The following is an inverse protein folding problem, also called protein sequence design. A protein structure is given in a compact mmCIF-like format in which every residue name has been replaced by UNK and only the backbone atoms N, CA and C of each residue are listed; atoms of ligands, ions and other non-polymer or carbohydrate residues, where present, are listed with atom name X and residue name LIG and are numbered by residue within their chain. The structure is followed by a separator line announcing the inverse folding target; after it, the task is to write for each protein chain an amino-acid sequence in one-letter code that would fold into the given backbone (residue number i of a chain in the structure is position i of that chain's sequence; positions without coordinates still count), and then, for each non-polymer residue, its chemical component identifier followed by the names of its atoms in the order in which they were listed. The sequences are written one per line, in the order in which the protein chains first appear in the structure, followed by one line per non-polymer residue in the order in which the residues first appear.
data_IF_165480863594
#
_entry.id   IF_165480863594
#
_cell.length_a   1.000
_cell.length_b   1.000
_cell.length_c   1.000
_cell.angle_alpha   90.00
_cell.angle_beta   90.00
_cell.angle_gamma   90.00
#
_symmetry.space_group_name_H-M   'P 1'
#
loop_
_entity.id
_entity.type
_entity.pdbx_description
1 polymer ?
#
# COMPACT_ATOMS: atom_id res chain seq x y z
N UNK A 1 1.05 4.69 -32.18
CA UNK A 1 -0.04 4.93 -31.29
C UNK A 1 0.08 6.09 -30.71
N UNK A 2 0.79 6.34 -29.98
CA UNK A 2 0.55 7.71 -28.98
C UNK A 2 1.01 8.73 -29.16
N UNK A 3 2.64 8.53 -30.36
CA UNK A 3 2.44 10.26 -31.23
C UNK A 3 1.39 10.64 -32.02
N UNK A 4 0.74 9.61 -32.83
CA UNK A 4 -0.94 10.53 -33.46
C UNK A 4 -1.62 11.31 -32.63
N UNK A 5 -1.90 10.76 -31.58
CA UNK A 5 -2.91 10.81 -30.30
C UNK A 5 -2.50 11.58 -29.57
N UNK A 6 -1.57 12.18 -29.43
CA UNK A 6 -1.00 13.05 -28.41
C UNK A 6 -1.26 14.41 -29.39
N UNK A 7 -1.34 13.95 -30.70
CA UNK A 7 -2.06 15.40 -32.01
C UNK A 7 -3.62 15.53 -31.86
N UNK A 8 -4.24 14.43 -31.17
CA UNK A 8 -5.56 14.51 -31.39
C UNK A 8 -5.91 15.49 -30.19
N UNK A 9 -5.26 14.95 -28.98
CA UNK A 9 -5.58 15.61 -27.36
C UNK A 9 -5.04 16.96 -27.96
N UNK A 10 -3.95 17.00 -28.26
CA UNK A 10 -3.63 18.40 -28.92
C UNK A 10 -4.01 19.56 -29.38
N UNK A 11 -5.12 18.90 -30.53
CA UNK A 11 -5.95 19.34 -31.70
C UNK A 11 -7.25 19.57 -30.94
N UNK A 12 -7.79 18.69 -30.04
CA UNK A 12 -9.60 18.52 -29.56
C UNK A 12 -9.31 19.28 -27.91
N UNK A 13 -8.17 18.64 -26.91
CA UNK A 13 -8.36 18.49 -25.64
C UNK A 13 -7.67 19.67 -24.98
N UNK A 14 -6.74 19.87 -25.58
CA UNK A 14 -5.73 20.70 -24.64
C UNK A 14 -4.82 21.87 -25.16
N UNK A 15 -6.10 22.26 -26.26
CA UNK A 15 -6.36 23.77 -27.06
C UNK A 15 -7.62 24.37 -26.23
N UNK A 16 -8.24 23.83 -25.09
CA UNK A 16 -9.35 24.07 -24.27
C UNK A 16 -8.09 24.63 -23.24
N UNK A 17 -8.28 26.13 -22.54
CA UNK A 17 -7.37 27.05 -21.75
C UNK A 17 -7.71 26.41 -20.39
N UNK A 18 -7.70 24.80 -20.38
CA UNK A 18 -7.87 23.97 -18.83
C UNK A 18 -6.53 24.10 -18.66
N UNK A 19 -5.18 23.67 -19.44
CA UNK A 19 -4.16 23.39 -18.91
C UNK A 19 -3.03 24.56 -19.30
N UNK A 20 -2.00 24.64 -18.48
CA UNK A 20 -1.06 25.95 -18.83
C UNK A 20 0.15 24.87 -19.90
N UNK A 21 0.92 26.04 -20.16
CA UNK A 21 1.62 24.87 -21.37
C UNK A 21 2.73 23.98 -20.60
N UNK A 22 3.65 24.20 -19.28
CA UNK A 22 3.85 23.61 -18.79
C UNK A 22 2.92 22.36 -18.08
N UNK A 23 1.68 22.06 -17.70
CA UNK A 23 1.12 21.27 -17.71
C UNK A 23 0.77 20.20 -18.82
N UNK A 24 0.72 20.84 -20.13
CA UNK A 24 0.11 20.09 -21.37
C UNK A 24 1.76 19.32 -21.71
N UNK A 25 3.09 19.50 -21.23
CA UNK A 25 4.28 19.05 -21.75
C UNK A 25 4.33 18.11 -20.12
N UNK A 26 4.60 18.08 -19.27
CA UNK A 26 4.04 17.31 -18.31
C UNK A 26 3.01 15.91 -18.34
N UNK A 27 2.10 16.39 -19.08
CA UNK A 27 0.79 15.17 -18.92
C UNK A 27 1.34 14.64 -20.33
N UNK A 28 1.86 14.98 -21.76
CA UNK A 28 2.38 14.45 -22.63
C UNK A 28 3.23 13.60 -22.26
N UNK A 29 4.80 13.89 -21.36
CA UNK A 29 5.36 13.41 -21.09
C UNK A 29 4.99 11.77 -19.78
N UNK A 30 4.14 12.51 -19.40
CA UNK A 30 3.43 10.74 -18.41
C UNK A 30 2.70 10.19 -19.80
N UNK A 31 1.73 10.86 -20.21
CA UNK A 31 1.14 9.77 -21.11
C UNK A 31 1.98 8.62 -22.32
N UNK A 32 3.14 9.29 -22.64
CA UNK A 32 4.53 8.72 -23.37
C UNK A 32 4.87 7.52 -22.68
N UNK A 33 5.06 7.57 -21.26
CA UNK A 33 5.81 6.76 -20.45
C UNK A 33 4.57 6.02 -19.54
N UNK A 34 3.15 6.83 -19.12
CA UNK A 34 2.69 5.79 -18.53
C UNK A 34 2.36 3.82 -18.63
N UNK A 35 2.30 3.16 -19.79
CA UNK A 35 2.63 2.26 -20.21
C UNK A 35 3.61 1.22 -19.62
N UNK A 36 5.24 2.28 -19.68
CA UNK A 36 6.36 1.58 -19.36
C UNK A 36 5.99 1.02 -17.88
N UNK A 37 6.45 -0.18 -17.19
CA UNK A 37 6.03 -0.85 -16.15
C UNK A 37 6.91 0.36 -14.78
N UNK A 38 7.96 0.43 -15.31
CA UNK A 38 9.13 1.40 -14.08
C UNK A 38 9.49 2.67 -14.26
N UNK A 39 7.70 3.44 -14.74
CA UNK A 39 7.45 4.92 -14.52
C UNK A 39 7.45 5.11 -13.56
N UNK A 40 8.24 6.65 -13.08
CA UNK A 40 8.29 6.70 -11.47
C UNK A 40 6.94 7.97 -11.35
N UNK A 41 6.60 8.29 -12.54
CA UNK A 41 5.23 8.91 -12.38
C UNK A 41 5.59 10.45 -12.33
N UNK A 42 6.79 10.88 -12.05
CA UNK A 42 7.22 12.23 -11.58
C UNK A 42 6.65 13.60 -12.27
N UNK A 43 6.28 13.03 -13.91
CA UNK A 43 5.81 14.30 -14.50
C UNK A 43 4.46 14.60 -14.17
N UNK A 44 3.50 13.35 -13.94
CA UNK A 44 2.55 13.41 -13.53
C UNK A 44 2.25 13.89 -12.20
N UNK A 45 3.03 13.75 -10.65
CA UNK A 45 3.06 14.51 -9.55
C UNK A 45 3.33 15.99 -10.30
N UNK A 46 4.57 16.25 -10.24
CA UNK A 46 4.61 17.90 -10.85
C UNK A 46 3.33 18.54 -11.29
N UNK A 47 2.56 18.01 -12.39
CA UNK A 47 1.40 18.69 -12.94
C UNK A 47 0.30 18.78 -11.64
N UNK A 48 0.32 17.51 -10.92
CA UNK A 48 -1.00 17.42 -9.74
C UNK A 48 -0.53 18.88 -8.46
N UNK A 49 0.58 19.00 -8.65
CA UNK A 49 1.60 19.85 -7.21
C UNK A 49 0.89 20.70 -8.21
N UNK A 50 1.47 21.61 -9.02
CA UNK A 50 1.24 22.83 -9.86
C UNK A 50 -0.79 23.02 -9.89
N UNK A 51 -1.31 22.11 -10.24
CA UNK A 51 -2.89 22.16 -10.88
C UNK A 51 -4.00 21.96 -9.28
N UNK A 52 -3.23 21.68 -8.22
CA UNK A 52 -3.48 21.70 -7.11
C UNK A 52 -3.22 22.38 -5.85
N UNK A 53 -2.10 23.25 -6.83
CA UNK A 53 -1.12 24.80 -6.46
C UNK A 53 -0.68 24.25 -4.48
N UNK A 54 -0.08 23.57 -4.33
CA UNK A 54 1.00 22.68 -3.79
C UNK A 54 2.46 23.09 -4.15
N UNK A 55 3.10 23.49 -2.70
CA UNK A 55 4.46 23.31 -3.05
C UNK A 55 4.85 21.68 -2.61
N UNK A 56 5.81 21.18 -2.93
CA UNK A 56 6.55 20.09 -2.90
C UNK A 56 7.03 19.34 -0.99
N UNK A 57 6.60 20.50 -0.11
CA UNK A 57 5.91 20.08 1.14
C UNK A 57 4.32 20.00 1.56
N UNK A 58 3.84 20.43 0.33
CA UNK A 58 2.17 19.68 0.44
C UNK A 58 1.68 20.70 1.23
N UNK A 59 2.26 21.98 1.25
CA UNK A 59 2.00 23.65 1.79
C UNK A 59 0.82 24.65 0.55
N UNK A 60 0.44 25.40 1.04
CA UNK A 60 -0.62 26.05 -0.39
C UNK A 60 -0.03 27.20 -0.77
N UNK A 61 0.34 27.18 -1.59
CA UNK A 61 0.94 28.28 -2.84
C UNK A 61 0.34 29.53 -2.40
N UNK A 62 -0.98 29.65 -2.86
CA UNK A 62 -1.69 30.30 -2.57
C UNK A 62 -3.31 30.46 -1.92
N UNK A 63 -3.97 31.17 -1.62
CA UNK A 63 -5.31 30.93 -1.21
C UNK A 63 -6.38 31.29 -2.27
N UNK A 64 -6.87 30.71 -2.60
CA UNK A 64 -7.75 30.58 -3.62
C UNK A 64 -9.58 30.80 -3.43
N UNK A 65 -10.56 31.32 -4.42
CA UNK A 65 -11.49 30.96 -4.48
C UNK A 65 -12.26 29.75 -4.44
N UNK A 66 -13.43 29.49 -3.91
CA UNK A 66 -14.13 27.96 -4.20
C UNK A 66 -13.93 27.39 -5.53
N UNK A 67 -14.90 28.74 -6.61
CA UNK A 67 -14.48 28.16 -7.76
C UNK A 67 -13.32 27.34 -8.56
N UNK A 68 -12.62 28.36 -8.67
CA UNK A 68 -10.84 28.16 -8.79
C UNK A 68 -10.31 26.35 -8.00
N UNK A 69 -10.66 26.67 -6.73
CA UNK A 69 -10.08 24.98 -6.49
C UNK A 69 -10.86 23.83 -7.19
N UNK A 70 -12.23 24.29 -7.03
CA UNK A 70 -13.22 23.27 -7.66
C UNK A 70 -12.52 23.03 -9.30
N UNK A 71 -12.42 24.06 -9.96
CA UNK A 71 -12.05 24.09 -11.18
C UNK A 71 -10.48 23.07 -11.21
N UNK A 72 -10.00 22.81 -10.36
CA UNK A 72 -8.41 22.58 -9.93
C UNK A 72 -8.40 21.06 -9.90
N UNK A 73 -9.74 20.89 -9.06
CA UNK A 73 -9.98 18.91 -9.15
C UNK A 73 -10.35 18.55 -9.76
N UNK A 74 -11.34 19.25 -10.81
CA UNK A 74 -11.84 19.18 -11.91
C UNK A 74 -10.53 18.40 -13.01
N UNK A 75 -9.82 19.38 -13.03
CA UNK A 75 -8.40 19.47 -13.85
C UNK A 75 -7.45 18.25 -13.51
N UNK A 76 -7.57 18.17 -12.33
CA UNK A 76 -6.75 16.99 -11.91
C UNK A 76 -7.18 15.66 -11.67
N UNK A 77 -8.64 15.69 -12.07
CA UNK A 77 -9.35 14.05 -12.18
C UNK A 77 -9.45 13.75 -13.52
N UNK A 78 -9.52 14.96 -14.65
CA UNK A 78 -9.43 15.05 -16.11
C UNK A 78 -7.73 14.15 -16.52
N UNK A 79 -6.94 15.20 -15.71
CA UNK A 79 -5.48 14.22 -15.76
C UNK A 79 -5.49 13.40 -15.80
N UNK A 80 -5.54 12.52 -14.48
CA UNK A 80 -5.69 11.03 -13.58
C UNK A 80 -6.47 10.43 -14.92
N UNK A 81 -7.61 10.63 -15.33
CA UNK A 81 -8.52 10.09 -15.74
C UNK A 81 -8.13 9.45 -17.87
N UNK A 82 -7.73 10.51 -18.22
CA UNK A 82 -6.96 10.74 -19.66
C UNK A 82 -5.60 9.64 -19.23
N UNK A 83 -4.66 9.56 -18.03
CA UNK A 83 -3.69 8.61 -18.22
C UNK A 83 -4.35 7.23 -17.64
N UNK A 84 -5.03 6.93 -16.95
CA UNK A 84 -5.74 5.69 -16.12
C UNK A 84 -6.37 5.12 -17.25
N UNK A 85 -7.02 5.67 -18.21
CA UNK A 85 -7.63 5.05 -19.28
C UNK A 85 -6.54 4.70 -20.83
N UNK A 86 -5.22 5.13 -20.72
CA UNK A 86 -4.38 4.84 -21.69
C UNK A 86 -3.45 3.57 -20.94
N UNK A 87 -3.35 4.10 -19.74
CA UNK A 87 -2.95 2.82 -19.33
C UNK A 87 -3.54 1.29 -19.44
N UNK A 88 -4.90 1.51 -18.90
CA UNK A 88 -6.06 0.30 -19.07
C UNK A 88 -5.85 -0.70 -20.45
N UNK A 89 -5.97 0.70 -21.74
CA UNK A 89 -6.17 0.28 -22.58
C UNK A 89 -4.88 -0.93 -23.36
N UNK A 90 -3.26 -0.23 -22.45
CA UNK A 90 -2.08 -0.82 -23.20
C UNK A 90 -1.94 -1.91 -22.05
N UNK A 91 -2.85 -2.20 -21.34
CA UNK A 91 -2.61 -3.24 -20.80
C UNK A 91 -1.91 -3.29 -18.87
N UNK A 92 -1.33 -2.38 -18.93
CA UNK A 92 -0.85 -1.73 -17.86
C UNK A 92 -1.87 -1.00 -16.83
N UNK A 93 -3.15 -1.67 -15.81
CA UNK A 93 -4.36 -1.33 -15.04
C UNK A 93 -3.30 -1.11 -13.83
N UNK A 94 -2.12 -1.53 -13.44
CA UNK A 94 -0.99 -0.96 -12.23
C UNK A 94 -0.54 0.50 -12.14
N UNK A 95 -0.43 0.84 -13.81
CA UNK A 95 -0.40 2.19 -13.62
C UNK A 95 -1.53 3.48 -13.31
N UNK A 96 -2.41 2.67 -13.94
CA UNK A 96 -4.01 3.39 -13.69
C UNK A 96 -4.58 3.50 -12.37
N UNK A 97 -4.45 2.51 -11.36
CA UNK A 97 -4.48 2.32 -9.97
C UNK A 97 -2.90 3.50 -9.57
N UNK A 98 -1.78 3.46 -9.52
CA UNK A 98 -0.94 4.35 -8.96
C UNK A 98 -1.58 6.02 -8.91
N UNK A 99 -1.71 6.18 -10.44
CA UNK A 99 -1.92 8.04 -10.52
C UNK A 99 -3.14 8.22 -9.92
N UNK A 100 -4.18 7.49 -9.94
CA UNK A 100 -6.17 7.43 -9.40
C UNK A 100 -5.65 7.45 -8.03
N UNK A 101 -4.80 6.88 -7.34
CA UNK A 101 -4.55 6.47 -5.78
C UNK A 101 -3.69 8.04 -5.10
N UNK A 102 -2.70 8.29 -6.16
CA UNK A 102 -2.00 9.44 -5.78
C UNK A 102 -2.80 10.80 -6.21
N UNK A 103 -3.47 10.85 -7.11
CA UNK A 103 -4.77 11.85 -7.33
C UNK A 103 -5.75 11.96 -6.12
N UNK A 104 -6.45 10.65 -5.54
CA UNK A 104 -7.18 10.74 -4.62
C UNK A 104 -6.76 11.43 -3.39
N UNK A 105 -5.24 10.61 -3.18
CA UNK A 105 -4.75 11.34 -2.02
C UNK A 105 -4.14 12.78 -1.81
N UNK A 106 -4.09 12.93 -2.77
CA UNK A 106 -3.37 14.85 -2.70
C UNK A 106 -4.64 15.74 -3.04
N UNK A 107 -5.39 15.18 -3.56
CA UNK A 107 -6.86 16.11 -3.71
C UNK A 107 -7.63 16.19 -1.98
N UNK A 108 -7.21 14.96 -2.04
CA UNK A 108 -8.22 15.13 -0.09
C UNK A 108 -7.32 15.57 0.55
N UNK A 109 -5.97 15.83 0.49
CA UNK A 109 -4.87 16.64 1.47
C UNK A 109 -5.23 18.07 1.27
N UNK A 110 -5.19 18.44 0.03
CA UNK A 110 -5.74 19.55 -0.60
C UNK A 110 -6.99 20.47 0.06
N UNK A 111 -8.06 19.71 0.09
CA UNK A 111 -9.25 19.91 0.56
C UNK A 111 -9.26 20.18 2.08
N UNK A 112 -8.12 19.22 3.08
CA UNK A 112 -8.41 19.61 4.28
C UNK A 112 -6.98 20.85 4.52
N UNK A 113 -6.52 21.53 3.70
CA UNK A 113 -6.00 22.89 3.85
C UNK A 113 -7.18 23.77 4.25
N UNK A 114 -8.10 23.26 3.34
CA UNK A 114 -9.12 24.88 3.11
C UNK A 114 -9.78 24.87 4.59
N UNK A 115 -10.44 26.23 5.36
CA UNK A 115 -11.38 26.59 6.36
C UNK A 115 -12.76 25.48 6.69
N UNK A 116 -12.99 25.13 5.49
CA UNK A 116 -14.09 24.39 5.61
C UNK A 116 -13.97 23.54 4.24
N UNK A 117 -13.42 22.22 4.63
CA UNK A 117 -13.44 21.13 3.41
C UNK A 117 -14.79 20.51 3.19
N UNK A 118 -15.55 20.53 3.94
CA UNK A 118 -16.71 19.75 3.84
C UNK A 118 -18.05 20.30 2.16
N UNK A 119 -17.56 21.69 1.78
CA UNK A 119 -17.73 22.13 0.90
C UNK A 119 -17.26 20.95 -0.41
N UNK A 120 -15.99 20.87 -0.66
CA UNK A 120 -15.56 19.87 -1.53
C UNK A 120 -16.18 18.31 -1.64
N UNK A 121 -16.74 17.59 -0.67
CA UNK A 121 -17.34 16.43 -0.31
C UNK A 121 -17.74 15.60 -1.73
N UNK A 122 -18.83 16.71 -2.52
CA UNK A 122 -19.22 15.77 -3.63
C UNK A 122 -18.15 15.67 -4.93
N UNK A 123 -16.65 16.49 -5.03
CA UNK A 123 -15.86 16.36 -5.85
C UNK A 123 -14.68 15.38 -5.45
N UNK A 124 -14.45 14.91 -3.89
CA UNK A 124 -14.15 13.87 -3.92
C UNK A 124 -14.88 12.65 -4.20
N UNK A 125 -15.70 12.29 -3.96
CA UNK A 125 -16.63 11.76 -4.11
C UNK A 125 -16.87 10.97 -5.80
N UNK A 126 -16.60 12.36 -6.60
CA UNK A 126 -16.80 11.79 -8.01
C UNK A 126 -15.09 10.98 -8.21
N UNK A 127 -14.00 11.55 -7.45
CA UNK A 127 -12.49 11.06 -7.48
C UNK A 127 -12.52 9.65 -7.15
N UNK A 128 -13.00 9.38 -6.03
CA UNK A 128 -13.50 8.02 -5.13
C UNK A 128 -14.29 6.72 -5.54
N UNK A 129 -15.21 7.24 -6.44
CA UNK A 129 -16.09 6.42 -7.98
C UNK A 129 -14.92 6.00 -8.65
N UNK A 130 -14.30 6.85 -9.51
CA UNK A 130 -13.41 6.42 -10.15
C UNK A 130 -12.69 5.39 -10.10
N UNK A 131 -11.94 5.75 -8.54
CA UNK A 131 -10.77 4.94 -8.06
C UNK A 131 -11.33 3.55 -7.98
N UNK A 132 -12.49 3.47 -7.55
CA UNK A 132 -13.58 1.87 -6.95
C UNK A 132 -13.17 1.52 -8.60
N UNK A 133 -13.84 1.95 -9.95
CA UNK A 133 -13.99 1.63 -11.11
C UNK A 133 -12.84 1.17 -11.87
N UNK A 134 -12.07 2.09 -11.45
CA UNK A 134 -9.98 1.45 -11.99
C UNK A 134 -9.64 0.23 -11.23
N UNK A 135 -10.17 0.21 -9.83
CA UNK A 135 -9.50 -0.71 -8.88
C UNK A 135 -10.55 -1.95 -9.73
N UNK A 136 -11.43 -2.10 -10.35
CA UNK A 136 -12.74 -3.12 -10.18
C UNK A 136 -12.18 -3.73 -11.72
N UNK A 137 -12.03 -2.75 -12.71
CA UNK A 137 -11.07 -3.29 -13.53
C UNK A 137 -9.54 -3.97 -13.94
N UNK A 138 -8.58 -3.17 -13.09
CA UNK A 138 -7.54 -3.85 -12.47
C UNK A 138 -7.88 -5.41 -11.88
N UNK A 139 -9.01 -5.58 -10.82
CA UNK A 139 -9.27 -6.97 -10.28
C UNK A 139 -9.69 -7.64 -11.53
N UNK A 140 -11.09 -7.43 -11.97
CA UNK A 140 -11.77 -8.27 -13.10
C UNK A 140 -10.58 -8.96 -13.89
N UNK A 141 -9.27 -8.14 -14.00
CA UNK A 141 -8.50 -8.72 -15.29
C UNK A 141 -7.74 -9.50 -14.60
N UNK A 142 -7.12 -9.37 -13.54
CA UNK A 142 -6.27 -10.16 -12.49
C UNK A 142 -6.88 -11.43 -11.85
N UNK A 143 -8.04 -11.50 -11.63
CA UNK A 143 -8.82 -12.81 -10.63
C UNK A 143 -8.37 -13.96 -11.35
N UNK A 144 -8.57 -14.19 -12.64
CA UNK A 144 -8.35 -15.57 -12.80
C UNK A 144 -7.14 -16.18 -13.04
N UNK A 145 -6.22 -15.46 -12.47
CA UNK A 145 -4.83 -15.62 -12.50
C UNK A 145 -4.74 -15.85 -11.01
N UNK A 146 -5.03 -15.76 -10.26
CA UNK A 146 -5.17 -15.95 -8.66
C UNK A 146 -5.91 -17.36 -8.52
N UNK A 147 -6.31 -17.72 -9.32
CA UNK A 147 -7.14 -19.43 -8.99
C UNK A 147 -6.05 -20.24 -9.93
N UNK A 148 -5.06 -20.04 -10.17
CA UNK A 148 -4.29 -21.01 -10.84
C UNK A 148 -2.76 -21.03 -9.99
N UNK A 149 -2.57 -22.26 -9.88
CA UNK A 149 -1.24 -22.64 -9.35
C UNK A 149 0.08 -22.42 -10.00
N UNK A 150 0.65 -21.41 -9.41
CA UNK A 150 1.68 -21.37 -9.80
C UNK A 150 1.96 -20.13 -11.02
N UNK A 151 1.10 -19.98 -11.17
CA UNK A 151 0.50 -18.81 -12.67
C UNK A 151 1.12 -17.67 -12.82
N UNK A 152 1.69 -17.14 -11.39
CA UNK A 152 1.95 -15.70 -11.61
C UNK A 152 3.99 -16.28 -11.76
N UNK A 153 4.30 -17.40 -10.71
CA UNK A 153 5.75 -17.88 -10.43
C UNK A 153 5.99 -18.16 -12.16
N UNK A 154 5.48 -18.38 -13.17
CA UNK A 154 5.38 -19.03 -14.19
C UNK A 154 6.27 -17.79 -15.11
N UNK A 155 6.49 -16.60 -14.68
CA UNK A 155 6.50 -15.32 -16.05
C UNK A 155 8.28 -14.73 -15.20
N UNK A 156 9.06 -15.30 -14.33
CA UNK A 156 10.02 -14.78 -14.01
C UNK A 156 10.61 -16.14 -13.68
N UNK A 157 12.43 -16.18 -14.01
CA UNK A 157 13.19 -16.72 -13.42
C UNK A 157 13.91 -17.12 -12.72
N UNK A 158 13.55 -15.12 -11.44
CA UNK A 158 14.09 -15.67 -10.27
C UNK A 158 13.27 -15.22 -9.30
N UNK A 159 13.27 -16.29 -8.31
CA UNK A 159 12.72 -16.49 -7.37
C UNK A 159 12.14 -14.79 -5.93
N UNK A 160 13.12 -14.00 -6.16
CA UNK A 160 13.24 -13.40 -5.32
C UNK A 160 11.86 -11.97 -5.78
N UNK A 161 12.48 -11.70 -7.57
CA UNK A 161 11.75 -10.92 -8.30
C UNK A 161 9.78 -11.57 -7.99
N UNK A 162 9.57 -13.02 -8.40
CA UNK A 162 8.33 -13.42 -8.30
C UNK A 162 7.64 -13.09 -6.25
N UNK A 163 8.82 -13.19 -5.65
CA UNK A 163 8.11 -12.85 -4.30
C UNK A 163 7.40 -11.15 -4.25
N UNK A 164 8.36 -10.74 -4.45
CA UNK A 164 8.06 -8.77 -4.41
C UNK A 164 6.85 -8.86 -4.99
N UNK A 165 6.39 -9.23 -6.60
CA UNK A 165 5.58 -9.42 -7.19
C UNK A 165 4.31 -9.90 -6.77
N UNK A 166 3.97 -10.85 -6.02
CA UNK A 166 3.02 -11.73 -5.02
C UNK A 166 3.26 -10.99 -3.63
N UNK A 167 3.49 -10.24 -3.17
CA UNK A 167 3.21 -9.59 -2.07
C UNK A 167 2.83 -7.99 -2.50
N UNK A 168 3.41 -7.55 -3.51
CA UNK A 168 2.52 -6.05 -4.41
C UNK A 168 1.30 -6.69 -4.33
N UNK A 169 0.77 -7.82 -5.30
CA UNK A 169 -0.64 -8.50 -5.30
C UNK A 169 -1.07 -8.59 -4.08
N UNK A 170 -0.72 -8.87 -3.25
CA UNK A 170 -1.63 -8.98 -1.67
C UNK A 170 -1.60 -7.67 -1.26
N UNK A 171 -0.98 -7.12 -0.92
CA UNK A 171 -1.16 -5.67 -0.57
C UNK A 171 -2.35 -4.61 -1.46
N UNK A 172 -2.05 -5.01 -2.87
CA UNK A 172 -2.94 -4.20 -3.64
C UNK A 172 -4.41 -4.74 -3.56
N UNK A 173 -4.89 -6.37 -3.48
CA UNK A 173 -6.22 -6.90 -3.59
C UNK A 173 -6.49 -6.43 -2.29
N UNK A 174 -5.79 -6.22 -0.55
CA UNK A 174 -6.05 -6.14 0.56
C UNK A 174 -6.79 -4.57 0.28
N UNK A 175 -6.10 -3.89 -0.19
CA UNK A 175 -6.21 -2.51 -0.37
C UNK A 175 -7.89 -2.06 -1.07
N UNK A 176 -8.09 -2.51 -2.27
CA UNK A 176 -9.04 -2.73 -2.87
C UNK A 176 -10.05 -3.36 -1.83
N UNK A 177 -10.33 -4.50 -1.65
CA UNK A 177 -10.87 -5.38 -0.79
C UNK A 177 -11.39 -4.50 0.70
N UNK A 178 -10.39 -3.94 0.90
CA UNK A 178 -10.69 -3.03 2.29
C UNK A 178 -11.55 -1.76 1.81
N UNK A 179 -11.12 -0.61 0.69
CA UNK A 179 -12.01 0.25 0.19
C UNK A 179 -13.04 -0.26 0.10
N UNK A 180 -13.35 -1.93 -0.46
CA UNK A 180 -15.39 -2.12 -0.91
C UNK A 180 -15.84 -2.21 0.57
N UNK A 181 -15.24 -2.86 1.08
CA UNK A 181 -15.44 -3.22 2.92
C UNK A 181 -16.14 -2.27 3.61
N UNK A 182 -15.07 -0.86 4.00
CA UNK A 182 -15.33 0.17 4.29
C UNK A 182 -15.98 1.64 3.81
N UNK A 183 -16.22 1.02 2.56
CA UNK A 183 -17.49 1.77 1.96
C UNK A 183 -18.40 1.53 1.89
N UNK A 184 -18.91 -0.02 1.74
CA UNK A 184 -19.86 -0.67 1.71
C UNK A 184 -20.81 -0.29 3.76
N UNK A 185 -19.65 0.08 4.67
CA UNK A 185 -20.60 0.44 5.89
C UNK A 185 -20.69 1.54 5.96
N UNK A 186 -20.57 2.24 4.82
CA UNK A 186 -21.18 3.56 4.71
C UNK A 186 -22.19 3.36 3.63
N UNK A 187 -22.80 2.56 2.60
CA UNK A 187 -24.00 3.29 2.03
C UNK A 187 -25.39 1.86 2.39
N UNK A 188 -26.09 2.21 2.12
CA UNK A 188 -27.62 1.56 2.44
C UNK A 188 -27.73 0.61 1.01
N UNK A 189 -28.87 -0.01 1.61
CA UNK A 189 -30.02 -1.05 0.14
C UNK A 189 -28.88 -1.92 -0.71
N UNK A 190 -29.17 -1.56 -1.89
CA UNK A 190 -28.12 -2.54 -2.77
C UNK A 190 -26.86 -2.30 -3.22
N UNK A 191 -27.13 -0.93 -2.61
CA UNK A 191 -25.74 -0.54 -3.41
C UNK A 191 -24.31 -1.41 -1.95
N UNK A 192 -25.01 -1.06 -0.48
CA UNK A 192 -24.22 -1.84 0.60
C UNK A 192 -24.02 -3.16 -0.02
N UNK A 193 -25.22 -4.07 -0.15
CA UNK A 193 -25.24 -5.20 -0.56
C UNK A 193 -24.23 -5.58 -1.71
N UNK A 194 -24.14 -5.25 -2.29
CA UNK A 194 -22.90 -5.16 -3.81
C UNK A 194 -21.56 -4.86 -3.53
N UNK A 195 -21.76 -3.75 -2.47
CA UNK A 195 -20.06 -3.53 -1.94
C UNK A 195 -19.56 -4.84 -0.80
N UNK A 196 -20.21 -5.23 0.08
CA UNK A 196 -20.22 -6.18 0.81
C UNK A 196 -19.93 -7.67 -0.17
N UNK A 197 -20.59 -8.27 -0.97
CA UNK A 197 -20.47 -9.27 -1.86
C UNK A 197 -19.08 -8.87 -2.42
N UNK A 198 -18.74 -8.09 -3.28
CA UNK A 198 -17.38 -7.50 -3.75
C UNK A 198 -16.12 -7.81 -2.59
N UNK A 199 -16.57 -7.26 -1.68
CA UNK A 199 -15.19 -7.55 -0.70
C UNK A 199 -15.16 -9.12 -0.28
N UNK A 200 -16.02 -9.57 -0.07
CA UNK A 200 -16.08 -11.23 0.06
C UNK A 200 -15.57 -11.66 -1.47
N UNK A 201 -15.92 -11.58 -2.61
CA UNK A 201 -15.10 -12.43 -3.57
C UNK A 201 -13.39 -12.02 -3.62
N UNK A 202 -13.49 -10.60 -3.09
CA UNK A 202 -11.63 -9.97 -3.29
C UNK A 202 -11.22 -11.07 -2.08
N UNK A 203 -11.87 -11.12 -0.78
CA UNK A 203 -11.26 -11.98 -0.08
C UNK A 203 -11.01 -13.51 -0.47
N UNK A 204 -12.24 -14.22 -1.21
CA UNK A 204 -11.32 -15.14 -1.95
C UNK A 204 -10.17 -15.21 -3.07
N UNK A 205 -10.42 -14.01 -3.44
CA UNK A 205 -9.62 -14.19 -4.52
C UNK A 205 -8.07 -14.07 -3.97
N UNK A 206 -7.53 -13.41 -2.60
CA UNK A 206 -6.66 -13.14 -2.11
C UNK A 206 -6.15 -14.21 -1.78
N UNK A 207 -6.91 -14.86 -0.67
CA UNK A 207 -7.05 -16.00 0.04
C UNK A 207 -6.78 -17.39 -1.29
N UNK A 208 -7.16 -17.33 -2.42
CA UNK A 208 -6.65 -18.31 -3.39
C UNK A 208 -5.36 -18.13 -3.95
N UNK A 209 -4.83 -16.30 -3.94
CA UNK A 209 -3.68 -16.04 -4.40
C UNK A 209 -2.58 -16.50 -3.46
N UNK A 210 -3.04 -16.50 -2.13
CA UNK A 210 -2.05 -17.15 -1.27
C UNK A 210 -1.86 -18.27 -1.27
N UNK A 211 -2.65 -18.91 -1.50
CA UNK A 211 -2.73 -20.84 -1.18
C UNK A 211 -1.83 -21.23 -2.45
N UNK A 212 -2.08 -20.77 -3.95
CA UNK A 212 -1.64 -21.48 -5.22
C UNK A 212 -0.33 -20.94 -5.19
N UNK A 213 0.29 -19.84 -4.20
CA UNK A 213 1.44 -19.57 -4.55
C UNK A 213 2.52 -19.31 -3.53
N UNK A 214 3.02 -20.79 -2.97
CA UNK A 214 3.87 -20.71 -2.48
C UNK A 214 4.96 -19.53 -1.43
N UNK A 215 5.31 -18.59 -2.65
CA UNK A 215 6.04 -17.71 -2.46
C UNK A 215 5.70 -16.77 -1.30
N UNK A 216 4.36 -16.61 -0.93
CA UNK A 216 3.53 -15.47 0.14
C UNK A 216 3.50 -15.45 1.14
N UNK A 217 4.46 -17.17 1.65
CA UNK A 217 4.96 -17.42 2.89
C UNK A 217 6.25 -17.20 3.15
N UNK A 218 6.81 -16.56 2.34
CA UNK A 218 7.94 -16.32 2.39
C UNK A 218 8.69 -14.82 2.35
N UNK A 219 8.18 -13.89 2.58
CA UNK A 219 8.66 -12.53 2.66
C UNK A 219 10.16 -11.99 2.57
N UNK A 220 10.70 -11.27 1.58
CA UNK A 220 12.15 -11.07 1.02
C UNK A 220 12.67 -9.54 1.45
N UNK A 221 11.47 -8.60 1.43
CA UNK A 221 11.86 -7.10 2.10
C UNK A 221 10.80 -6.89 3.34
N UNK A 222 11.49 -6.07 4.20
CA UNK A 222 11.32 -6.06 5.57
C UNK A 222 9.71 -5.00 5.37
N UNK A 223 9.82 -4.32 4.44
CA UNK A 223 8.91 -3.27 3.48
C UNK A 223 7.45 -4.62 3.51
N UNK A 224 7.95 -5.46 3.09
CA UNK A 224 6.33 -6.27 2.97
C UNK A 224 5.15 -6.36 4.51
N UNK A 225 5.80 -6.31 5.61
CA UNK A 225 5.34 -6.21 6.56
C UNK A 225 3.72 -5.17 6.60
N UNK A 226 3.89 -4.58 5.43
CA UNK A 226 2.90 -3.59 5.17
C UNK A 226 2.00 -4.43 4.66
N UNK A 227 2.13 -4.67 3.76
CA UNK A 227 1.35 -5.80 2.58
C UNK A 227 0.62 -6.79 3.68
N UNK A 228 1.64 -8.00 4.33
CA UNK A 228 0.93 -8.86 5.77
C UNK A 228 0.38 -7.85 5.99
N UNK A 229 0.05 -7.16 7.06
CA UNK A 229 -0.50 -5.82 7.74
C UNK A 229 -1.84 -5.66 7.25
N UNK A 230 -2.43 -5.35 5.82
CA UNK A 230 -3.07 -5.42 5.07
C UNK A 230 -3.76 -5.76 4.65
N UNK A 231 -3.33 -7.31 4.32
CA UNK A 231 -3.89 -8.70 4.09
C UNK A 231 -4.88 -9.18 5.23
N UNK A 232 -3.90 -8.82 6.60
CA UNK A 232 -4.57 -9.42 7.98
C UNK A 232 -5.80 -8.96 8.38
N UNK A 233 -5.72 -7.47 8.12
CA UNK A 233 -6.77 -6.78 8.82
C UNK A 233 -7.95 -6.72 7.23
N UNK A 234 -7.54 -6.95 6.56
CA UNK A 234 -8.77 -7.63 5.05
C UNK A 234 -9.16 -8.82 5.69
N UNK A 235 -8.96 -9.82 5.56
CA UNK A 235 -9.04 -10.94 6.32
C UNK A 235 -9.95 -11.39 7.46
N UNK A 236 -9.34 -10.71 8.48
CA UNK A 236 -10.04 -10.39 9.77
C UNK A 236 -11.23 -9.59 9.11
N UNK A 237 -11.43 -9.27 8.91
CA UNK A 237 -12.65 -8.38 8.76
C UNK A 237 -13.80 -8.68 7.79
N UNK A 238 -13.18 -9.40 6.80
CA UNK A 238 -14.79 -10.24 5.97
C UNK A 238 -14.77 -11.71 6.53
N UNK A 239 -14.24 -12.10 8.05
CA UNK A 239 -14.36 -13.32 8.59
C UNK A 239 -13.74 -14.43 8.14
N UNK A 240 -12.28 -14.36 7.49
CA UNK A 240 -11.50 -15.26 6.92
C UNK A 240 -10.43 -15.60 7.91
N UNK A 241 -10.56 -15.41 9.00
CA UNK A 241 -9.34 -15.44 10.32
C UNK A 241 -8.92 -17.02 10.45
N UNK A 242 -9.38 -18.09 10.24
CA UNK A 242 -8.99 -19.56 10.24
C UNK A 242 -7.29 -19.30 8.79
N UNK A 243 -8.26 -19.18 7.62
CA UNK A 243 -7.27 -18.68 6.90
C UNK A 243 -5.83 -17.83 7.14
N UNK A 244 -5.93 -16.40 7.71
CA UNK A 244 -5.44 -15.78 7.89
C UNK A 244 -4.34 -16.41 9.28
N UNK A 245 -5.18 -16.97 10.20
CA UNK A 245 -4.07 -18.44 10.64
C UNK A 245 -3.60 -19.54 9.96
N UNK A 246 -3.92 -19.48 8.98
CA UNK A 246 -3.26 -20.65 8.09
C UNK A 246 -1.39 -19.98 7.85
N UNK A 247 -2.14 -19.08 7.11
CA UNK A 247 -1.03 -18.12 6.31
C UNK A 247 0.06 -17.40 7.40
N UNK A 248 -0.24 -17.37 8.68
CA UNK A 248 0.30 -16.51 9.92
C UNK A 248 1.32 -17.79 10.61
N UNK A 249 0.94 -19.06 10.51
CA UNK A 249 1.51 -20.36 10.57
C UNK A 249 2.67 -20.38 9.75
N UNK A 250 2.17 -20.00 8.35
CA UNK A 250 3.48 -20.22 7.07
C UNK A 250 4.19 -19.21 7.28
N UNK A 251 3.86 -18.30 7.66
CA UNK A 251 5.01 -16.89 7.67
C UNK A 251 6.02 -17.16 8.44
N UNK A 252 5.50 -17.68 9.75
CA UNK A 252 6.33 -17.60 10.88
C UNK A 252 7.36 -18.63 10.97
N UNK A 253 6.65 -19.99 10.57
CA UNK A 253 7.50 -20.85 10.53
C UNK A 253 8.71 -20.84 9.40
N UNK A 254 8.36 -20.33 8.16
CA UNK A 254 9.45 -20.07 7.07
C UNK A 254 10.34 -18.96 7.35
N UNK A 255 10.25 -17.96 7.79
CA UNK A 255 11.01 -17.03 8.80
C UNK A 255 11.73 -17.40 9.79
N UNK A 256 11.50 -17.86 10.37
CA UNK A 256 12.40 -18.43 11.97
C UNK A 256 13.32 -19.26 11.23
N UNK A 257 12.44 -20.36 9.99
CA UNK A 257 13.99 -21.51 8.84
C UNK A 257 14.85 -20.35 8.29
N UNK A 258 14.72 -19.74 7.28
CA UNK A 258 15.47 -19.01 6.68
C UNK A 258 16.59 -18.11 7.91
N UNK A 259 15.82 -17.01 8.53
CA UNK A 259 16.90 -16.68 9.62
C UNK A 259 17.82 -17.63 10.32
N UNK A 260 16.98 -18.60 10.70
CA UNK A 260 18.06 -19.80 11.35
C UNK A 260 19.49 -20.36 10.29
N UNK A 261 18.75 -20.39 9.02
CA UNK A 261 19.60 -20.72 8.09
C UNK A 261 20.56 -19.49 7.50
N UNK A 262 20.51 -18.31 7.46
CA UNK A 262 20.53 -17.28 6.88
C UNK A 262 21.00 -17.25 5.52
N UNK A 263 19.67 -17.44 4.95
CA UNK A 263 19.85 -17.26 3.21
C UNK A 263 18.20 -17.09 3.31
N UNK A 264 17.61 -16.55 2.01
CA UNK A 264 16.44 -15.69 1.42
C UNK A 264 15.38 -15.73 2.54
N UNK A 265 16.58 -15.14 3.73
CA UNK A 265 15.35 -13.92 4.69
C UNK A 265 15.27 -12.69 4.03
N UNK A 266 14.17 -12.21 4.84
CA UNK A 266 13.73 -10.50 4.51
C UNK A 266 14.83 -9.60 4.71
N UNK A 267 15.41 -8.70 3.69
CA UNK A 267 16.19 -7.77 4.34
C UNK A 267 15.83 -6.22 4.26
N UNK A 268 16.51 -5.56 5.25
CA UNK A 268 16.00 -4.48 6.03
C UNK A 268 16.46 -2.89 5.16
N UNK A 269 17.27 -3.13 3.96
CA UNK A 269 17.47 -2.46 3.12
C UNK A 269 16.18 -1.94 1.95
N UNK A 270 15.41 -3.17 1.89
CA UNK A 270 14.55 -2.67 1.09
C UNK A 270 14.68 -2.37 -0.48
N UNK A 271 15.89 -2.97 -1.14
CA UNK A 271 16.84 -2.47 -2.76
C UNK A 271 17.21 -4.12 -3.07
N UNK A 272 16.37 -3.59 -3.89
CA UNK A 272 16.33 -5.04 -5.15
C UNK A 272 18.02 -5.38 -5.14
N UNK A 273 18.56 -4.46 -5.14
CA UNK A 273 20.34 -4.98 -5.53
C UNK A 273 20.71 -5.45 -4.65
N UNK A 274 20.93 -5.21 -3.34
CA UNK A 274 21.40 -5.83 -1.88
C UNK A 274 20.52 -7.14 -1.83
N UNK A 275 19.28 -7.33 -2.19
CA UNK A 275 18.40 -8.35 -2.65
C UNK A 275 19.36 -9.61 -3.23
N UNK A 276 19.48 -9.12 -4.67
CA UNK A 276 20.29 -9.77 -5.64
C UNK A 276 21.75 -10.16 -5.20
N UNK A 277 21.80 -9.33 -4.85
CA UNK A 277 23.62 -9.40 -4.43
C UNK A 277 23.71 -10.23 -2.98
N UNK A 278 22.21 -10.66 -2.09
CA UNK A 278 22.48 -11.60 -1.17
C UNK A 278 22.41 -13.16 -1.33
N UNK A 279 21.31 -13.27 -2.38
CA UNK A 279 21.35 -14.32 -3.25
C UNK A 279 22.04 -14.77 -3.87
N UNK A 280 22.57 -14.49 -4.56
CA UNK A 280 24.27 -14.59 -5.51
C UNK A 280 25.47 -14.91 -4.83
N UNK A 281 25.28 -14.10 -3.09
CA UNK A 281 26.66 -14.35 -2.62
C UNK A 281 26.08 -14.86 -0.95
N UNK A 282 25.58 -15.73 -0.63
CA UNK A 282 24.59 -16.14 0.66
C UNK A 282 26.20 -16.16 1.88
N UNK A 283 27.11 -16.70 1.16
CA UNK A 283 28.31 -16.95 2.01
C UNK A 283 29.29 -15.90 2.82
N UNK A 284 28.20 -14.13 2.23
CA UNK A 284 28.70 -12.79 2.45
C UNK A 284 28.18 -12.79 3.72
N UNK A 285 29.13 -12.69 4.98
CA UNK A 285 28.81 -12.62 6.27
C UNK A 285 29.02 -11.08 6.56
N UNK A 286 29.26 -10.56 5.90
CA UNK A 286 29.35 -8.69 6.08
C UNK A 286 27.75 -8.06 5.51
N UNK A 287 27.55 -8.73 4.05
CA UNK A 287 26.00 -8.38 3.33
C UNK A 287 25.01 -8.60 4.66
N UNK A 288 24.91 -9.82 4.94
CA UNK A 288 24.35 -10.59 5.90
C UNK A 288 23.79 -9.60 7.20
N UNK A 289 25.00 -9.85 7.83
CA UNK A 289 24.46 -8.79 9.04
C UNK A 289 24.09 -7.43 8.73
N UNK A 290 24.63 -6.29 7.74
CA UNK A 290 24.28 -5.84 7.05
C UNK A 290 22.69 -5.13 6.78
N UNK A 291 21.72 -6.62 6.08
CA UNK A 291 20.75 -6.59 5.46
C UNK A 291 20.23 -7.18 6.37
N UNK A 292 20.50 -7.83 7.48
CA UNK A 292 19.66 -8.34 8.48
C UNK A 292 19.27 -7.46 10.12
N UNK A 293 20.29 -6.65 10.02
CA UNK A 293 20.60 -5.93 11.00
C UNK A 293 19.05 -5.41 12.70
N UNK A 294 18.03 -5.15 11.47
CA UNK A 294 17.10 -4.57 12.05
C UNK A 294 15.70 -5.66 11.24
N UNK A 295 14.56 -5.88 11.96
CA UNK A 295 13.29 -5.95 11.27
C UNK A 295 11.74 -5.77 11.80
N UNK A 296 10.90 -5.63 10.81
CA UNK A 296 9.60 -4.93 11.01
C UNK A 296 8.86 -6.32 11.21
N UNK A 297 9.19 -7.01 10.14
CA UNK A 297 8.47 -8.48 10.12
C UNK A 297 8.18 -9.12 11.76
N UNK A 298 9.48 -8.97 11.93
CA UNK A 298 9.66 -9.82 13.19
C UNK A 298 7.91 -9.48 14.20
N UNK A 299 8.50 -8.26 14.55
CA UNK A 299 7.40 -7.42 15.46
C UNK A 299 5.93 -7.49 15.07
N UNK A 300 5.79 -7.65 13.69
CA UNK A 300 4.27 -7.59 12.95
C UNK A 300 3.92 -9.25 13.17
N UNK A 301 4.68 -9.86 12.76
CA UNK A 301 4.14 -11.79 13.08
C UNK A 301 4.34 -11.92 14.44
N UNK A 302 4.94 -11.30 15.36
CA UNK A 302 4.69 -11.43 17.09
C UNK A 302 3.33 -11.05 17.43
N UNK A 303 3.55 -9.33 17.03
CA UNK A 303 2.06 -8.76 17.01
C UNK A 303 0.76 -9.70 16.70
N UNK A 304 0.70 -10.06 14.79
CA UNK A 304 -0.14 -11.19 14.78
C UNK A 304 -0.82 -11.79 15.62
N UNK A 305 0.71 -12.66 16.11
CA UNK A 305 0.07 -14.04 16.44
C UNK A 305 -0.43 -14.05 18.17
N UNK A 306 -0.39 -12.62 18.72
CA UNK A 306 -1.33 -11.70 19.33
C UNK A 306 -2.47 -11.84 19.17
N UNK A 307 -2.86 -11.60 18.12
CA UNK A 307 -4.38 -10.84 17.82
C UNK A 307 -4.79 -11.80 17.20
N UNK A 308 -4.58 -12.86 16.61
CA UNK A 308 -5.23 -14.40 16.16
C UNK A 308 -5.02 -15.24 17.16
N UNK A 309 -4.58 -15.36 18.82
CA UNK A 309 -4.49 -15.85 19.37
C UNK A 309 -3.47 -17.44 19.28
N UNK A 310 -2.66 -17.34 18.39
CA UNK A 310 -1.50 -18.19 17.95
C UNK A 310 -0.08 -17.96 18.74
N UNK A 311 -0.81 -18.87 20.15
CA UNK A 311 0.24 -18.98 21.45
C UNK A 311 1.56 -19.73 20.68
N UNK A 312 1.35 -20.68 20.05
CA UNK A 312 2.68 -21.94 19.20
C UNK A 312 3.59 -21.11 18.55
N UNK A 313 2.32 -20.23 17.51
CA UNK A 313 3.61 -19.27 16.84
C UNK A 313 4.23 -18.17 17.13
N UNK A 314 3.89 -17.61 18.04
CA UNK A 314 4.57 -16.77 19.27
C UNK A 314 5.83 -17.15 19.62
N UNK A 315 5.62 -18.55 20.28
CA UNK A 315 6.68 -18.75 20.81
C UNK A 315 7.75 -19.62 20.28
N UNK A 316 7.19 -20.04 19.36
CA UNK A 316 8.21 -20.23 17.79
C UNK A 316 9.49 -19.07 17.51
N UNK A 317 8.80 -17.97 17.49
CA UNK A 317 9.72 -16.56 17.20
C UNK A 317 10.30 -16.25 18.17
N UNK A 318 9.94 -16.07 19.38
CA UNK A 318 10.65 -15.70 20.55
C UNK A 318 11.89 -16.61 21.01
N UNK A 319 11.35 -17.83 20.51
CA UNK A 319 12.82 -18.76 20.97
C UNK A 319 13.90 -18.31 19.23
N UNK A 320 13.23 -18.08 18.72
CA UNK A 320 14.53 -17.72 17.39
C UNK A 320 14.87 -16.32 17.72
N UNK A 321 14.51 -15.05 18.79
CA UNK A 321 14.57 -14.32 18.83
C UNK A 321 15.92 -14.30 19.81
N UNK A 322 16.00 -15.20 20.46
CA UNK A 322 16.52 -15.36 21.99
C UNK A 322 17.97 -16.31 21.81
N UNK A 323 17.56 -16.87 20.88
CA UNK A 323 18.59 -18.50 20.42
C UNK A 323 19.10 -18.50 19.58
N UNK A 324 18.90 -17.47 18.26
CA UNK A 324 19.33 -18.27 16.92
C UNK A 324 19.78 -16.81 15.98
N UNK A 325 18.92 -15.98 16.15
CA UNK A 325 19.01 -14.57 15.93
C UNK A 325 18.61 -13.18 16.71
N UNK A 326 19.47 -13.25 18.11
CA UNK A 326 19.57 -12.26 18.83
C UNK A 326 20.14 -10.91 18.76
N UNK A 327 21.16 -10.91 17.53
CA UNK A 327 21.79 -9.45 17.05
C UNK A 327 20.70 -8.78 16.21
N UNK A 328 19.17 -9.14 15.86
CA UNK A 328 18.11 -8.22 14.72
C UNK A 328 17.51 -7.63 16.09
N UNK A 329 17.54 -6.58 15.59
CA UNK A 329 16.86 -5.46 16.42
C UNK A 329 15.44 -5.34 15.56
N UNK A 330 14.67 -5.97 16.75
CA UNK A 330 13.28 -6.23 16.21
C UNK A 330 12.25 -4.29 16.91
N UNK A 331 12.01 -3.81 15.62
CA UNK A 331 11.06 -2.43 16.07
C UNK A 331 10.16 -2.50 15.24
N UNK A 332 9.04 -1.37 15.67
CA UNK A 332 7.80 -1.24 15.48
C UNK A 332 7.75 0.50 15.61
N UNK A 333 7.06 0.92 14.10
CA UNK A 333 6.65 1.87 14.58
C UNK A 333 4.94 2.49 15.09
N UNK A 334 4.47 3.72 15.49
CA UNK A 334 3.54 3.58 16.42
C UNK A 334 3.38 5.44 15.89
N UNK A 335 1.85 5.41 15.08
CA UNK A 335 1.92 6.78 14.57
C UNK A 335 1.24 7.71 15.77
N UNK A 336 1.75 8.92 15.84
CA UNK A 336 1.44 9.49 16.40
C UNK A 336 -0.05 10.73 16.65
N UNK A 337 -0.38 11.25 17.30
CA UNK A 337 -1.78 11.89 16.70
C UNK A 337 -1.53 13.05 15.48
N UNK A 338 -0.41 13.39 15.68
CA UNK A 338 -0.25 14.62 14.10
C UNK A 338 -0.56 13.88 12.94
N UNK A 339 -0.23 12.41 12.95
CA UNK A 339 -0.25 11.29 11.40
C UNK A 339 -0.76 11.68 10.51
N UNK A 340 -2.00 12.06 10.78
CA UNK A 340 -3.45 13.10 9.49
C UNK A 340 -3.09 14.49 8.75
N UNK A 341 -1.61 14.70 9.32
CA UNK A 341 -1.05 16.13 8.96
C UNK A 341 -0.34 15.65 7.58
N UNK A 342 0.04 14.43 7.80
CA UNK A 342 1.47 13.93 7.18
C UNK A 342 1.17 12.85 5.96
N UNK A 343 -0.26 12.44 6.67
CA UNK A 343 -0.47 10.96 5.86
C UNK A 343 -0.77 10.73 3.92
N UNK A 344 -1.42 11.89 3.79
CA UNK A 344 -2.21 12.14 2.58
C UNK A 344 -1.12 12.66 1.38
N UNK A 345 -0.18 13.37 1.89
CA UNK A 345 0.61 14.21 0.88
C UNK A 345 2.80 13.40 0.61
N UNK A 346 3.09 13.15 2.03
CA UNK A 346 4.18 12.22 2.08
C UNK A 346 3.99 10.93 2.86
N UNK A 347 4.96 10.05 2.55
CA UNK A 347 5.22 9.08 3.82
C UNK A 347 5.79 9.32 5.26
N UNK A 348 4.69 9.61 5.92
CA UNK A 348 4.43 9.88 7.11
C UNK A 348 5.50 9.44 8.27
N UNK A 349 5.86 8.14 8.11
CA UNK A 349 7.42 7.46 8.76
C UNK A 349 8.25 8.91 8.72
N UNK A 350 8.84 9.53 7.96
CA UNK A 350 10.07 9.98 7.72
C UNK A 350 9.48 11.10 8.70
N UNK A 351 8.50 11.62 9.21
CA UNK A 351 7.97 13.12 9.67
C UNK A 351 7.78 12.76 11.14
N UNK A 352 6.77 11.86 11.49
CA UNK A 352 6.01 11.42 12.56
C UNK A 352 5.80 10.09 13.12
N UNK A 353 5.60 9.98 14.04
CA UNK A 353 5.59 8.79 15.03
C UNK A 353 6.88 8.15 15.68
N UNK A 354 6.45 7.51 16.61
CA UNK A 354 7.21 6.94 17.60
C UNK A 354 8.27 5.63 17.22
N UNK A 355 9.05 4.68 16.88
CA UNK A 355 9.78 4.09 16.78
C UNK A 355 9.83 3.27 18.14
N UNK A 356 9.26 2.49 18.19
CA UNK A 356 9.49 0.89 19.44
C UNK A 356 11.05 0.56 19.20
N UNK A 357 12.27 0.48 19.48
CA UNK A 357 13.30 -0.58 19.42
C UNK A 357 14.50 -0.12 20.62
N UNK A 358 14.76 -1.55 21.07
CA UNK A 358 15.03 -2.79 20.21
C UNK A 358 13.37 -2.77 21.13
N UNK A 359 12.40 -3.71 20.76
CA UNK A 359 11.29 -4.72 21.63
C UNK A 359 11.95 -5.57 22.41
N UNK A 360 11.78 -5.72 23.86
CA UNK A 360 12.35 -7.16 24.30
C UNK A 360 10.31 -7.51 24.55
N UNK A 361 10.55 -8.52 24.19
CA UNK A 361 9.13 -9.41 24.14
C UNK A 361 9.35 -10.24 25.42
N UNK A 362 8.40 -10.48 26.11
CA UNK A 362 8.05 -11.30 26.93
C UNK A 362 7.72 -12.87 26.68
N UNK A 363 8.62 -13.28 27.39
CA UNK A 363 7.99 -15.03 27.71
C UNK A 363 7.00 -15.48 27.28
N UNK A 364 5.59 -14.58 27.98
CA UNK A 364 4.25 -14.85 28.14
C UNK A 364 3.55 -14.39 26.96
N UNK A 365 2.35 -15.01 26.37
CA UNK A 365 2.20 -13.52 24.92
C UNK A 365 1.04 -12.78 25.49
N UNK A 366 0.52 -13.72 26.90
CA UNK A 366 -0.57 -12.55 27.31
C UNK A 366 0.27 -11.03 27.72
N UNK A 367 1.39 -11.15 28.16
CA UNK A 367 1.84 -10.16 28.88
C UNK A 367 2.53 -9.14 27.57
N UNK A 368 2.63 -9.79 26.41
CA UNK A 368 2.57 -8.91 25.15
C UNK A 368 0.98 -8.14 25.08
N UNK A 369 0.25 -9.08 24.77
CA UNK A 369 -0.60 -8.34 24.86
C UNK A 369 -1.10 -7.64 25.59
N UNK A 370 -1.13 -7.47 26.75
CA UNK A 370 -1.06 -6.45 28.15
C UNK A 370 -0.45 -4.96 27.77
N UNK A 371 1.24 -5.12 27.19
CA UNK A 371 1.47 -4.23 26.34
C UNK A 371 0.60 -3.25 25.57
N UNK A 372 0.52 -4.58 24.78
CA UNK A 372 -0.39 -4.11 23.23
C UNK A 372 -1.66 -2.72 23.75
N UNK A 373 -2.35 -3.45 24.76
CA UNK A 373 -3.85 -2.62 25.00
C UNK A 373 -3.17 -1.67 25.81
N UNK A 374 -2.11 -1.33 26.59
CA UNK A 374 -1.80 0.24 27.27
C UNK A 374 -0.98 1.00 26.29
N UNK A 375 -0.28 0.41 24.90
CA UNK A 375 -0.36 1.42 23.69
C UNK A 375 -1.17 1.93 23.60
N UNK A 376 -2.22 0.92 23.31
CA UNK A 376 -3.80 1.26 22.89
C UNK A 376 -4.30 2.46 23.54
N UNK A 377 -3.92 2.72 24.87
CA UNK A 377 -4.51 3.37 26.15
C UNK A 377 -3.97 4.45 25.60
N UNK A 378 -2.56 4.83 25.37
CA UNK A 378 -2.76 5.97 25.23
C UNK A 378 -2.93 6.66 24.19
N UNK A 379 -3.45 8.46 25.13
CA UNK A 379 -3.92 9.36 24.09
C UNK A 379 -2.70 10.26 23.27
N UNK A 380 -1.84 9.64 23.29
CA UNK A 380 -0.84 10.22 22.13
C UNK A 380 -0.73 9.25 21.10
N UNK A 381 -1.15 7.91 21.61
CA UNK A 381 -1.45 6.42 19.92
C UNK A 381 -2.59 6.71 19.53
N UNK A 382 -3.93 7.63 20.13
CA UNK A 382 -5.46 7.91 19.46
C UNK A 382 -5.11 8.85 18.35
N UNK A 383 -4.76 7.92 16.82
CA UNK A 383 -4.80 8.86 15.75
C UNK A 383 -6.51 9.05 15.78
N UNK A 384 -7.33 8.14 15.43
CA UNK A 384 -8.67 8.30 15.42
C UNK A 384 -9.34 9.52 15.98
N UNK A 385 -8.81 10.21 17.01
CA UNK A 385 -9.18 11.83 17.62
C UNK A 385 -8.82 12.86 16.15
N UNK A 386 -7.38 12.98 15.53
CA UNK A 386 -7.38 13.98 14.80
C UNK A 386 -7.71 13.13 13.28
N UNK A 387 -8.34 12.20 13.04
CA UNK A 387 -8.57 11.82 11.78
C UNK A 387 -9.68 13.21 10.75
N UNK A 388 -9.54 13.28 10.29
CA UNK A 388 -9.60 14.07 8.71
C UNK A 388 -11.27 13.41 8.32
N UNK A 389 -11.68 12.06 8.03
CA UNK A 389 -12.43 11.60 7.83
C UNK A 389 -13.42 11.42 8.75
N UNK A 390 -13.30 11.75 10.57
CA UNK A 390 -14.40 12.09 11.57
C UNK A 390 -14.91 13.32 11.63
N UNK A 391 -14.25 14.38 11.06
CA UNK A 391 -14.37 15.79 11.14
C UNK A 391 -15.24 16.06 9.98
#
# INVERSE_FOLDING_TARGET
GAAQLATRIEKYMLNEHIFTDSDRTDLRKSLSLICENDYSREDFHRLLLRTLQLNNKGEKVKQVKKSELEKSIRTAYLATNILAYWAIQDGNAKQALYVSERCLLWVWHRIHLEKSPQQYFSAINIIWQNYINISAEYFSKLQPYFHEKYLLSSYSADSALINLTIFEQIGILSTIGLNNLLTGLRCNGDEQTARFNNATIIAESLCALISNNPASGSPRFDENAIDITLAFIFLSLTGEKDRAGEWLETLIVRLDFVLKIGRNHPISTDSIDDLICLDCNNDDTYLREKTTSTSWIIPTLMGWAVILEKEKEYNILLRGIKEFYPKICSQLWHPTNDLYHHLYFHQAQYVTGETEAPITFPDNMNNYQARMNELKEKDRYNIFTESSARK
#
